data_IF_451609530847
#
_entry.id   IF_451609530847
#
_cell.length_a   1.000
_cell.length_b   1.000
_cell.length_c   1.000
_cell.angle_alpha   90.00
_cell.angle_beta   90.00
_cell.angle_gamma   90.00
#
_symmetry.space_group_name_H-M   'P 1'
#
loop_
_entity.id
_entity.type
_entity.pdbx_description
1 polymer ?
#
# COMPACT_ATOMS: atom_id res chain seq x y z
N UNK A 1 -41.79 9.16 -61.87
CA UNK A 1 -40.59 10.04 -60.61
C UNK A 1 -40.24 9.25 -59.76
N UNK A 2 -38.89 8.78 -59.69
CA UNK A 2 -38.05 8.15 -58.60
C UNK A 2 -38.23 9.07 -57.58
N UNK A 3 -38.60 8.52 -56.46
CA UNK A 3 -38.57 8.28 -55.32
C UNK A 3 -37.62 6.93 -54.37
N UNK A 4 -37.85 6.19 -54.59
CA UNK A 4 -37.13 5.31 -54.35
C UNK A 4 -35.69 5.20 -53.73
N UNK A 5 -35.09 5.55 -54.49
CA UNK A 5 -33.39 5.99 -54.18
C UNK A 5 -32.83 6.32 -53.26
N UNK A 6 -33.84 7.61 -52.58
CA UNK A 6 -33.00 9.32 -51.78
C UNK A 6 -32.61 8.14 -50.48
N UNK A 7 -34.02 7.70 -50.27
CA UNK A 7 -34.75 7.13 -48.91
C UNK A 7 -33.93 5.92 -48.55
N UNK A 8 -33.42 5.08 -49.71
CA UNK A 8 -32.31 3.75 -49.39
C UNK A 8 -31.18 4.21 -49.19
N UNK A 9 -30.51 5.12 -49.38
CA UNK A 9 -29.53 5.98 -49.54
C UNK A 9 -29.11 6.81 -48.04
N UNK A 10 -30.51 7.19 -47.77
CA UNK A 10 -30.09 7.84 -46.02
C UNK A 10 -30.21 6.83 -45.00
N UNK A 11 -30.81 5.76 -45.30
CA UNK A 11 -31.05 4.47 -44.62
C UNK A 11 -29.75 3.99 -44.35
N UNK A 12 -29.04 3.75 -45.36
CA UNK A 12 -27.46 3.43 -45.69
C UNK A 12 -26.60 4.34 -44.76
N UNK A 13 -27.00 5.60 -45.24
CA UNK A 13 -25.86 6.67 -44.27
C UNK A 13 -26.22 6.96 -42.69
N UNK A 14 -27.23 6.32 -42.45
CA UNK A 14 -28.16 6.41 -41.01
C UNK A 14 -26.70 5.05 -40.57
N UNK A 15 -26.92 4.04 -41.15
CA UNK A 15 -26.34 2.95 -40.92
C UNK A 15 -24.58 3.08 -41.05
N UNK A 16 -23.97 3.95 -41.30
CA UNK A 16 -22.78 3.83 -41.22
C UNK A 16 -22.60 4.63 -40.27
N UNK A 17 -23.23 5.72 -40.05
CA UNK A 17 -22.69 6.72 -38.96
C UNK A 17 -22.71 6.06 -37.66
N UNK A 18 -23.80 5.19 -37.82
CA UNK A 18 -23.73 4.09 -36.22
C UNK A 18 -23.23 3.44 -36.31
N UNK A 19 -22.41 2.57 -37.61
CA UNK A 19 -21.45 1.41 -37.66
C UNK A 19 -20.14 2.49 -36.95
N UNK A 20 -19.89 3.73 -37.73
CA UNK A 20 -18.41 4.42 -37.01
C UNK A 20 -18.51 4.84 -35.98
N UNK A 21 -19.87 5.29 -35.07
CA UNK A 21 -20.04 5.67 -33.38
C UNK A 21 -19.52 4.50 -33.02
N UNK A 22 -20.36 3.23 -33.15
CA UNK A 22 -19.80 1.37 -32.55
C UNK A 22 -18.54 1.75 -32.41
N UNK A 23 -18.24 1.81 -33.49
CA UNK A 23 -16.51 1.41 -34.07
C UNK A 23 -15.71 2.00 -33.25
N UNK A 24 -15.70 3.43 -32.67
CA UNK A 24 -15.00 4.20 -32.46
C UNK A 24 -15.29 4.75 -30.42
N UNK A 25 -16.61 3.59 -30.45
CA UNK A 25 -16.65 3.52 -28.91
C UNK A 25 -16.14 2.11 -28.54
N UNK A 26 -16.14 1.22 -29.49
CA UNK A 26 -15.34 -0.10 -29.08
C UNK A 26 -13.36 0.43 -29.11
N UNK A 27 -13.04 0.89 -30.12
CA UNK A 27 -11.62 1.32 -29.86
C UNK A 27 -11.21 2.11 -28.65
N UNK A 28 -11.87 3.00 -27.93
CA UNK A 28 -11.92 3.59 -26.40
C UNK A 28 -11.74 2.67 -25.33
N UNK A 29 -13.03 1.50 -25.53
CA UNK A 29 -13.28 0.57 -24.87
C UNK A 29 -11.68 -0.38 -24.63
N UNK A 30 -11.26 -0.91 -25.65
CA UNK A 30 -9.92 -1.61 -25.79
C UNK A 30 -9.07 -0.95 -24.88
N UNK A 31 -8.69 0.77 -25.56
CA UNK A 31 -8.05 1.28 -24.85
C UNK A 31 -7.84 1.50 -23.19
N UNK A 32 -9.18 1.47 -23.01
CA UNK A 32 -9.28 1.51 -21.55
C UNK A 32 -9.29 0.28 -20.96
N UNK A 33 -9.39 -1.14 -21.57
CA UNK A 33 -8.72 -2.09 -21.02
C UNK A 33 -7.43 -2.19 -20.86
N UNK A 34 -6.81 -2.09 -21.78
CA UNK A 34 -5.08 -2.36 -22.11
C UNK A 34 -4.85 -1.10 -20.80
N UNK A 35 -5.23 -0.31 -20.83
CA UNK A 35 -4.61 0.82 -19.62
C UNK A 35 -5.05 -0.25 -17.92
N UNK A 36 -6.44 -0.37 -17.88
CA UNK A 36 -6.68 -1.35 -16.78
C UNK A 36 -5.77 -2.65 -16.62
N UNK A 37 -5.32 -3.21 -17.63
CA UNK A 37 -4.44 -4.18 -17.52
C UNK A 37 -3.19 -3.91 -17.19
N UNK A 38 -2.73 -3.16 -17.92
CA UNK A 38 -1.20 -2.21 -17.36
C UNK A 38 -1.03 -1.51 -16.15
N UNK A 39 -2.36 -0.95 -15.49
CA UNK A 39 -2.56 -0.55 -14.14
C UNK A 39 -2.76 -1.79 -13.10
N UNK A 40 -3.38 -2.96 -13.39
CA UNK A 40 -3.56 -4.12 -12.66
C UNK A 40 -1.94 -4.71 -12.48
N UNK A 41 -1.65 -5.15 -13.48
CA UNK A 41 -0.11 -5.59 -13.89
C UNK A 41 1.11 -4.56 -13.03
N UNK A 42 0.72 -3.59 -12.70
CA UNK A 42 1.67 -2.70 -12.21
C UNK A 42 1.74 -2.82 -10.35
N UNK A 43 0.30 -2.74 -9.84
CA UNK A 43 -0.41 -3.33 -8.47
C UNK A 43 0.13 -4.12 -8.07
N UNK A 44 -0.33 -4.90 -8.80
CA UNK A 44 -0.02 -6.90 -8.46
C UNK A 44 2.18 -6.99 -8.14
N UNK A 45 3.11 -6.43 -9.06
CA UNK A 45 3.83 -6.20 -8.94
C UNK A 45 4.19 -5.26 -7.50
N UNK A 46 3.84 -4.17 -7.43
CA UNK A 46 4.05 -3.53 -5.93
C UNK A 46 3.62 -4.21 -4.86
N UNK A 47 2.54 -4.98 -5.01
CA UNK A 47 1.97 -5.70 -4.04
C UNK A 47 3.48 -6.21 -3.56
N UNK A 48 3.54 -7.50 -4.09
CA UNK A 48 4.16 -8.58 -4.29
C UNK A 48 5.59 -8.01 -3.62
N UNK A 49 6.54 -6.93 -4.16
CA UNK A 49 7.56 -6.40 -3.48
C UNK A 49 7.29 -5.82 -2.17
N UNK A 50 6.30 -5.70 -1.88
CA UNK A 50 5.59 -4.88 -0.56
C UNK A 50 5.81 -5.98 0.43
N UNK A 51 5.17 -7.14 -0.04
CA UNK A 51 4.96 -8.57 0.55
C UNK A 51 6.54 -9.07 1.16
N UNK A 52 7.06 -9.12 0.08
CA UNK A 52 8.81 -9.62 0.04
C UNK A 52 9.19 -8.68 1.03
N UNK A 53 9.33 -7.38 1.25
CA UNK A 53 9.51 -6.62 2.09
C UNK A 53 9.82 -7.11 3.46
N UNK A 54 7.91 -6.83 3.54
CA UNK A 54 7.69 -7.48 4.73
C UNK A 54 7.72 -9.26 5.30
N UNK A 55 7.94 -9.91 4.51
CA UNK A 55 8.54 -11.32 4.76
C UNK A 55 10.18 -11.16 5.56
N UNK A 56 10.90 -10.77 4.20
CA UNK A 56 12.64 -10.40 5.17
C UNK A 56 12.69 -9.68 6.16
N UNK A 57 11.97 -8.25 6.45
CA UNK A 57 12.16 -8.08 7.78
C UNK A 57 11.87 -8.25 9.12
N UNK A 58 9.84 -8.26 8.92
CA UNK A 58 9.04 -8.98 9.45
C UNK A 58 9.07 -10.19 9.88
N UNK A 59 9.26 -11.13 9.18
CA UNK A 59 9.01 -12.56 9.01
C UNK A 59 7.23 -13.16 8.33
N UNK A 60 6.80 -12.46 7.97
CA UNK A 60 5.15 -11.85 7.45
C UNK A 60 5.15 -11.38 6.62
N UNK A 61 4.04 -11.42 5.96
CA UNK A 61 3.31 -10.19 5.10
C UNK A 61 2.06 -9.82 5.67
N UNK A 62 1.48 -10.58 6.39
CA UNK A 62 0.05 -10.70 7.10
C UNK A 62 -0.25 -9.28 7.91
N UNK A 63 -0.98 -8.26 7.37
CA UNK A 63 -1.29 -7.34 8.55
C UNK A 63 -1.44 -7.51 9.97
N UNK A 64 -2.40 -8.74 10.17
CA UNK A 64 -2.80 -8.65 11.61
C UNK A 64 -1.74 -9.63 12.24
N UNK A 65 -0.97 -10.10 11.55
CA UNK A 65 0.52 -10.72 12.02
C UNK A 65 1.23 -9.69 12.47
N UNK A 66 1.51 -8.42 11.73
CA UNK A 66 2.42 -7.68 11.92
C UNK A 66 2.13 -6.65 13.21
N UNK A 67 0.90 -6.26 12.94
CA UNK A 67 0.35 -5.85 14.60
C UNK A 67 0.43 -6.35 15.70
N UNK A 68 0.44 -8.25 15.70
CA UNK A 68 0.89 -8.60 16.66
C UNK A 68 2.14 -8.52 16.94
N UNK A 69 3.64 -8.35 15.98
CA UNK A 69 4.43 -8.47 16.38
C UNK A 69 5.21 -6.80 16.85
N UNK A 70 4.50 -5.74 16.26
CA UNK A 70 4.72 -4.58 16.90
C UNK A 70 4.20 -4.43 18.24
N UNK A 71 2.55 -5.06 18.92
CA UNK A 71 2.46 -5.17 20.06
C UNK A 71 3.30 -5.97 20.87
N UNK A 72 4.11 -6.80 20.06
CA UNK A 72 4.87 -7.94 21.07
C UNK A 72 6.08 -6.37 21.34
N UNK A 73 6.76 -6.37 20.64
CA UNK A 73 8.29 -5.34 20.57
C UNK A 73 7.62 -4.11 21.44
N UNK A 74 6.43 -3.53 21.31
CA UNK A 74 6.04 -2.56 22.45
C UNK A 74 6.02 -3.06 23.69
N UNK A 75 5.75 -3.80 24.14
CA UNK A 75 5.91 -4.40 25.65
C UNK A 75 7.15 -4.92 25.75
N UNK A 76 7.92 -5.67 24.91
CA UNK A 76 9.80 -5.64 25.44
C UNK A 76 10.10 -4.61 25.46
N UNK A 77 9.99 -4.06 24.63
CA UNK A 77 10.99 -2.25 24.78
C UNK A 77 10.34 -1.78 26.27
N UNK A 78 9.19 -1.81 26.49
CA UNK A 78 8.59 -0.87 27.85
C UNK A 78 8.88 -1.64 29.24
N UNK A 79 9.15 -3.21 29.04
CA UNK A 79 9.86 -3.77 29.87
C UNK A 79 11.65 -3.49 30.35
N UNK A 80 12.17 -3.43 29.05
CA UNK A 80 13.44 -2.90 28.95
C UNK A 80 13.61 -1.93 29.11
N UNK A 81 12.84 -0.27 28.81
CA UNK A 81 12.95 0.65 29.47
C UNK A 81 12.39 0.64 30.93
N UNK A 82 11.78 0.03 31.64
CA UNK A 82 11.69 0.06 32.79
C UNK A 82 13.04 -0.75 33.82
N UNK A 83 13.51 -1.50 33.05
CA UNK A 83 14.99 -2.37 33.35
C UNK A 83 15.89 -1.38 33.65
N UNK A 84 15.74 -0.67 32.51
CA UNK A 84 17.14 0.27 32.33
C UNK A 84 16.83 1.53 33.51
N UNK A 85 15.69 2.24 33.61
CA UNK A 85 15.34 3.14 34.50
C UNK A 85 15.26 2.75 36.07
N UNK A 86 15.29 1.46 36.36
CA UNK A 86 15.55 1.26 37.77
C UNK A 86 17.17 0.92 37.78
N UNK A 87 18.22 0.02 37.03
CA UNK A 87 19.54 0.42 36.75
C UNK A 87 19.79 1.92 37.18
N UNK A 88 19.67 2.57 36.34
CA UNK A 88 20.20 4.02 36.45
C UNK A 88 19.46 4.81 37.98
N UNK A 89 18.75 4.11 38.63
CA UNK A 89 17.81 4.99 40.00
C UNK A 89 18.88 4.13 40.81
N UNK A 90 19.50 2.97 40.38
CA UNK A 90 20.65 2.12 41.49
C UNK A 90 21.99 3.02 41.19
N UNK A 91 22.51 2.76 39.72
CA UNK A 91 23.42 3.69 39.88
C UNK A 91 23.40 5.51 40.53
N UNK A 92 22.75 6.04 40.28
CA UNK A 92 22.60 7.25 41.03
C UNK A 92 22.73 7.31 42.98
N UNK A 93 21.88 6.56 43.06
CA UNK A 93 22.03 5.98 44.83
C UNK A 93 23.42 5.66 45.29
N UNK A 94 23.79 4.47 44.11
CA UNK A 94 25.44 4.39 44.89
C UNK A 94 26.37 5.52 44.45
N UNK A 95 26.10 6.12 43.63
CA UNK A 95 27.34 7.50 42.89
C UNK A 95 26.76 8.29 44.55
N UNK A 96 25.73 8.66 44.98
CA UNK A 96 25.23 9.45 45.56
C UNK A 96 25.69 9.23 47.41
N UNK A 97 25.74 7.34 47.53
CA UNK A 97 26.36 7.01 48.91
C UNK A 97 27.77 7.12 48.89
N UNK A 98 28.78 7.12 47.75
CA UNK A 98 30.19 7.25 47.71
C UNK A 98 30.28 8.87 47.72
N UNK A 99 29.93 9.56 47.06
CA UNK A 99 29.88 11.11 47.65
C UNK A 99 29.67 11.72 48.72
N UNK A 100 28.41 11.34 49.27
CA UNK A 100 28.15 11.44 50.84
C UNK A 100 29.87 10.93 51.71
N UNK A 101 29.80 9.34 51.29
CA UNK A 101 31.46 9.00 52.02
C UNK A 101 32.31 9.86 52.07
N UNK A 102 32.49 10.60 51.29
CA UNK A 102 34.24 11.52 50.51
C UNK A 102 34.02 12.72 51.20
N UNK A 103 32.83 13.13 51.03
CA UNK A 103 32.67 14.56 51.17
C UNK A 103 32.25 14.59 53.20
N UNK A 104 32.22 13.53 53.55
CA UNK A 104 31.76 13.34 55.13
C UNK A 104 33.17 13.16 56.04
N UNK A 105 34.44 12.62 54.91
CA UNK A 105 35.54 12.23 55.55
C UNK A 105 36.49 13.39 55.18
#
# INVERSE_FOLDING_TARGET
MPVNNRAANDADARLERELAGLKAQYERLRDDKVRAEQDLTHLQGQLAELEARAKAEYGTSEPAELEALLARKREENGKLVAAYREHIATVRRDLEAVENAFDGA
#
